data_IF_077026285714
#
_entry.id   IF_077026285714
#
_cell.length_a   1.000
_cell.length_b   1.000
_cell.length_c   1.000
_cell.angle_alpha   90.00
_cell.angle_beta   90.00
_cell.angle_gamma   90.00
#
_symmetry.space_group_name_H-M   'P 1'
#
loop_
_entity.id
_entity.type
_entity.pdbx_description
1 polymer ?
#
# COMPACT_ATOMS: atom_id res chain seq x y z
N UNK A 1 11.11 4.72 21.08
CA UNK A 1 12.05 4.77 22.21
C UNK A 1 13.25 5.19 22.10
N UNK A 2 13.57 6.00 23.25
CA UNK A 2 14.99 6.64 23.26
C UNK A 2 15.97 6.35 24.53
N UNK A 3 15.21 5.78 25.48
CA UNK A 3 15.49 5.35 27.01
C UNK A 3 16.64 4.33 26.96
N UNK A 4 17.49 4.09 27.44
CA UNK A 4 18.71 3.49 28.35
C UNK A 4 18.27 1.94 27.61
N UNK A 5 17.30 1.46 28.07
CA UNK A 5 16.77 -0.25 27.79
C UNK A 5 16.83 -0.90 26.32
N UNK A 6 16.60 0.57 25.28
CA UNK A 6 16.79 0.39 23.93
C UNK A 6 18.65 0.17 23.17
N UNK A 7 19.54 0.51 24.03
CA UNK A 7 20.31 0.89 24.26
C UNK A 7 21.06 -0.49 24.51
N UNK A 8 20.54 -1.34 25.13
CA UNK A 8 21.49 -2.42 25.78
C UNK A 8 21.49 -3.41 24.38
N UNK A 9 22.81 -4.18 24.13
CA UNK A 9 23.56 -5.22 23.34
C UNK A 9 23.12 -6.94 24.40
N UNK A 10 21.90 -7.28 23.82
CA UNK A 10 21.73 -8.33 23.65
C UNK A 10 23.21 -9.09 23.37
N UNK A 11 23.56 -10.66 23.86
CA UNK A 11 24.08 -11.59 23.06
C UNK A 11 25.01 -11.47 22.22
N UNK A 12 23.99 -11.10 21.13
CA UNK A 12 23.90 -11.53 20.05
C UNK A 12 24.49 -9.90 19.58
N UNK A 13 24.99 -8.94 19.76
CA UNK A 13 25.35 -7.99 19.75
C UNK A 13 24.81 -7.02 18.71
N UNK A 14 23.52 -6.82 18.99
CA UNK A 14 22.48 -6.24 18.26
C UNK A 14 21.90 -4.70 19.35
N UNK A 15 22.05 -3.88 18.87
CA UNK A 15 21.11 -2.68 19.64
C UNK A 15 19.59 -2.63 19.12
N UNK A 16 18.53 -2.40 20.10
CA UNK A 16 17.21 -1.95 19.68
C UNK A 16 17.14 -1.14 18.90
N UNK A 17 17.51 -0.09 19.56
CA UNK A 17 17.67 1.32 18.88
C UNK A 17 18.21 1.64 17.33
N UNK A 18 19.28 0.73 17.31
CA UNK A 18 19.97 1.15 15.75
C UNK A 18 19.04 -0.17 14.89
N UNK A 19 18.45 -1.24 15.46
CA UNK A 19 16.96 -1.51 14.53
C UNK A 19 16.42 -1.31 14.34
N UNK A 20 15.53 -0.31 15.70
CA UNK A 20 14.29 0.33 14.86
C UNK A 20 14.69 1.73 14.10
N UNK A 21 15.97 2.10 13.84
CA UNK A 21 16.44 3.38 13.00
C UNK A 21 16.67 2.49 11.66
N UNK A 22 17.21 1.81 11.70
CA UNK A 22 17.43 0.51 10.13
C UNK A 22 16.34 0.17 9.66
N UNK A 23 15.35 -0.29 10.54
CA UNK A 23 13.54 -0.08 9.95
C UNK A 23 13.16 0.99 9.86
N UNK A 24 13.05 2.23 10.36
CA UNK A 24 12.46 3.38 9.48
C UNK A 24 13.58 4.02 8.53
N UNK A 25 15.03 3.54 8.41
CA UNK A 25 15.73 3.90 6.88
C UNK A 25 15.24 2.89 6.13
N UNK A 26 14.67 1.61 5.75
CA UNK A 26 14.19 0.56 5.01
C UNK A 26 13.00 0.35 4.73
N UNK A 27 12.40 1.47 5.65
CA UNK A 27 11.19 2.00 5.25
C UNK A 27 10.44 3.05 4.49
N UNK A 28 11.73 4.04 4.63
CA UNK A 28 11.99 5.42 3.89
C UNK A 28 12.47 4.98 2.22
N UNK A 29 13.26 4.12 1.86
CA UNK A 29 13.67 3.53 0.73
C UNK A 29 12.90 3.43 -0.43
N UNK A 30 11.69 2.68 -0.31
CA UNK A 30 10.86 1.80 -1.24
C UNK A 30 10.15 3.63 -1.51
N UNK A 31 9.72 4.48 -0.72
CA UNK A 31 8.91 6.08 -1.15
C UNK A 31 9.80 6.57 -1.84
N UNK A 32 10.96 6.91 -2.50
CA UNK A 32 12.00 7.28 -2.92
C UNK A 32 11.77 6.42 -4.77
N UNK A 33 10.98 4.93 -4.48
CA UNK A 33 11.27 4.67 -5.89
C UNK A 33 9.76 4.48 -6.02
N UNK A 34 9.00 4.55 -5.29
CA UNK A 34 6.89 4.94 -5.50
C UNK A 34 6.22 5.87 -4.88
N UNK A 35 6.10 6.89 -5.69
CA UNK A 35 5.76 7.87 -5.39
C UNK A 35 4.70 7.87 -5.21
N UNK A 36 4.25 7.62 -4.01
CA UNK A 36 2.65 7.02 -2.98
C UNK A 36 2.43 8.14 -2.26
N UNK A 37 3.25 9.78 -2.78
CA UNK A 37 2.38 10.70 -1.91
C UNK A 37 2.64 10.85 -0.71
N UNK A 38 2.90 9.99 0.33
CA UNK A 38 2.59 9.44 2.18
C UNK A 38 3.89 10.65 2.41
N UNK A 39 3.40 11.12 3.20
CA UNK A 39 4.14 11.73 4.35
C UNK A 39 5.06 11.02 5.16
N UNK A 40 6.64 11.31 6.09
CA UNK A 40 6.79 10.37 6.81
C UNK A 40 7.64 11.49 8.03
N UNK A 41 7.52 11.31 9.12
CA UNK A 41 8.19 11.62 10.27
C UNK A 41 8.64 10.58 11.22
N UNK A 42 9.17 11.39 11.89
CA UNK A 42 10.39 10.51 12.81
C UNK A 42 10.48 11.51 14.05
N UNK A 43 9.85 10.59 15.56
CA UNK A 43 9.90 11.28 16.74
C UNK A 43 10.38 10.23 18.06
N UNK A 44 11.09 11.25 18.44
CA UNK A 44 11.77 10.47 19.81
C UNK A 44 11.03 11.10 21.03
N UNK A 45 11.09 9.58 21.98
CA UNK A 45 10.14 10.40 23.52
C UNK A 45 11.50 9.65 24.65
N UNK A 46 11.47 10.12 25.69
CA UNK A 46 12.87 10.03 26.35
C UNK A 46 14.09 10.50 26.48
N UNK A 47 14.11 11.52 25.52
CA UNK A 47 14.94 12.41 25.78
C UNK A 47 15.40 13.33 26.33
N UNK A 48 16.46 13.89 26.37
CA UNK A 48 16.39 15.29 27.58
C UNK A 48 15.88 16.36 26.85
N UNK A 49 14.88 17.43 27.39
CA UNK A 49 14.73 18.53 27.14
C UNK A 49 15.43 19.16 25.68
N UNK A 50 15.09 19.84 24.82
CA UNK A 50 15.68 20.29 23.79
C UNK A 50 16.29 21.48 24.04
N UNK A 51 16.84 22.25 24.34
CA UNK A 51 17.17 23.62 24.85
C UNK A 51 16.50 24.98 23.98
N UNK A 52 15.16 25.56 24.13
CA UNK A 52 14.99 26.31 23.59
C UNK A 52 13.32 26.49 23.64
N UNK A 53 12.21 25.26 23.24
CA UNK A 53 11.12 25.76 23.25
C UNK A 53 10.44 25.17 24.34
N UNK A 54 9.77 26.06 24.77
CA UNK A 54 8.65 26.06 26.01
C UNK A 54 6.96 25.38 25.54
N UNK A 55 7.07 25.48 24.13
CA UNK A 55 5.52 24.89 23.40
C UNK A 55 5.60 23.36 23.19
N UNK A 56 6.88 22.26 22.99
CA UNK A 56 7.18 21.14 23.32
C UNK A 56 6.84 20.36 24.29
N UNK A 57 5.94 19.03 24.30
CA UNK A 57 5.60 18.05 25.03
C UNK A 57 7.16 17.79 25.96
N UNK A 58 7.52 17.60 27.14
CA UNK A 58 8.82 17.50 28.00
C UNK A 58 9.12 16.15 27.38
N UNK A 59 10.47 16.33 27.44
CA UNK A 59 11.03 14.94 27.01
C UNK A 59 10.89 14.19 25.20
N UNK A 60 10.43 14.87 24.30
CA UNK A 60 9.96 14.48 23.10
C UNK A 60 11.02 15.46 22.34
N UNK A 61 11.55 14.81 20.82
CA UNK A 61 12.22 15.40 20.40
C UNK A 61 11.91 15.06 18.88
N UNK A 62 11.56 16.13 17.89
CA UNK A 62 11.47 15.70 16.77
C UNK A 62 12.66 16.07 15.78
N UNK A 63 12.47 14.74 14.85
CA UNK A 63 14.20 14.22 14.12
C UNK A 63 13.23 14.92 12.76
N UNK A 64 12.40 14.50 12.51
CA UNK A 64 12.31 14.54 11.17
C UNK A 64 10.85 15.11 11.12
N UNK A 65 10.27 16.08 10.92
CA UNK A 65 8.96 16.79 10.50
C UNK A 65 7.73 16.02 9.36
N UNK A 66 6.87 16.14 9.41
CA UNK A 66 5.88 14.84 8.98
C UNK A 66 5.92 15.41 7.49
N UNK A 67 6.46 15.26 6.74
CA UNK A 67 6.47 16.41 4.96
C UNK A 67 7.11 14.81 4.00
N UNK A 68 7.09 14.88 2.99
CA UNK A 68 7.45 13.98 1.68
C UNK A 68 8.82 13.33 1.68
N UNK A 69 9.90 12.83 1.58
CA UNK A 69 10.59 12.09 1.67
C UNK A 69 11.62 13.02 1.00
N UNK A 70 12.78 13.51 1.52
CA UNK A 70 13.72 14.26 1.06
C UNK A 70 15.00 13.41 1.34
N UNK A 71 15.90 13.73 -0.32
CA UNK A 71 17.56 13.06 -0.04
C UNK A 71 17.54 13.73 1.24
N UNK A 72 17.81 15.22 1.70
CA UNK A 72 18.76 15.76 2.74
C UNK A 72 18.27 15.29 4.31
N UNK A 73 16.95 14.87 4.41
CA UNK A 73 16.22 14.31 5.56
C UNK A 73 16.59 13.30 5.56
N UNK A 74 16.54 11.90 4.41
CA UNK A 74 17.33 10.84 4.50
C UNK A 74 18.58 10.72 5.05
N UNK A 75 19.65 11.37 4.70
CA UNK A 75 20.59 11.96 4.96
C UNK A 75 21.12 12.33 6.31
N UNK A 76 19.82 13.42 6.86
CA UNK A 76 19.75 13.65 7.64
C UNK A 76 20.02 12.38 9.37
N UNK A 77 19.35 11.62 8.26
CA UNK A 77 18.78 10.33 9.60
C UNK A 77 19.78 9.27 9.80
N UNK A 78 20.59 9.39 8.48
CA UNK A 78 22.29 8.71 8.22
C UNK A 78 23.04 9.36 9.17
N UNK A 79 22.92 10.34 8.88
CA UNK A 79 24.28 11.02 9.75
C UNK A 79 23.71 10.57 11.33
N UNK A 80 22.72 11.03 11.93
CA UNK A 80 21.72 10.78 12.72
C UNK A 80 22.35 9.31 13.23
N UNK A 81 22.10 8.45 12.51
CA UNK A 81 22.71 7.11 12.97
C UNK A 81 23.80 6.92 12.90
N UNK A 82 24.99 7.37 12.17
CA UNK A 82 26.41 7.50 12.43
C UNK A 82 26.91 7.94 13.14
N UNK A 83 26.35 9.21 13.79
CA UNK A 83 26.85 9.93 15.01
C UNK A 83 26.04 9.14 16.51
N UNK A 84 25.17 8.61 16.37
CA UNK A 84 25.21 7.27 17.41
C UNK A 84 26.03 6.23 17.87
N UNK A 85 26.71 5.62 16.34
CA UNK A 85 27.34 5.02 17.03
C UNK A 85 28.98 5.07 16.76
N UNK A 86 29.70 6.68 16.77
CA UNK A 86 30.65 7.17 16.75
C UNK A 86 31.14 7.57 18.21
N UNK A 87 29.71 8.07 18.64
CA UNK A 87 30.18 9.33 19.50
C UNK A 87 29.05 8.67 20.94
N UNK A 88 29.55 7.46 21.96
CA UNK A 88 28.98 7.28 23.27
C UNK A 88 28.68 8.54 24.13
N UNK A 89 29.50 9.49 23.82
CA UNK A 89 29.35 10.52 25.09
C UNK A 89 28.45 11.10 24.29
N UNK A 90 27.77 11.29 23.33
CA UNK A 90 26.68 12.34 22.92
C UNK A 90 25.11 11.72 22.90
N UNK A 91 25.19 10.47 23.21
CA UNK A 91 24.26 9.91 23.99
C UNK A 91 23.83 9.69 25.29
N UNK A 92 24.82 9.71 26.17
CA UNK A 92 24.89 9.99 27.59
C UNK A 92 24.71 11.60 27.65
N UNK A 93 24.98 12.36 27.72
CA UNK A 93 25.19 13.77 27.88
C UNK A 93 23.92 14.48 27.18
N UNK A 94 23.97 13.94 26.08
CA UNK A 94 22.50 14.71 25.86
C UNK A 94 21.17 14.01 24.60
N UNK A 95 21.25 12.60 24.70
CA UNK A 95 20.10 12.36 24.47
C UNK A 95 19.05 11.77 25.38
N UNK A 96 19.88 10.67 26.84
CA UNK A 96 18.87 9.88 27.46
C UNK A 96 18.37 10.31 28.64
N UNK A 97 17.59 10.71 28.35
CA UNK A 97 16.38 11.03 30.14
C UNK A 97 15.28 9.76 30.57
N UNK A 98 15.69 9.10 31.50
CA UNK A 98 14.83 8.42 32.13
C UNK A 98 13.35 8.80 32.85
N UNK A 99 13.29 10.67 32.79
CA UNK A 99 11.98 11.15 32.42
C UNK A 99 11.27 11.05 31.52
N UNK A 100 10.29 10.52 31.65
CA UNK A 100 9.63 10.54 30.09
C UNK A 100 7.94 10.16 30.63
N UNK A 101 7.41 11.32 29.22
CA UNK A 101 5.59 10.79 29.37
C UNK A 101 5.25 9.95 28.35
N UNK A 102 4.33 8.67 27.94
CA UNK A 102 4.22 8.38 26.87
C UNK A 102 2.84 8.92 26.44
N UNK A 103 2.13 9.31 27.29
CA UNK A 103 1.07 10.15 27.00
C UNK A 103 0.83 11.30 26.22
N UNK A 104 2.19 12.10 26.38
CA UNK A 104 3.09 13.40 26.12
C UNK A 104 3.63 12.51 24.54
N UNK A 105 4.25 12.00 24.55
CA UNK A 105 4.66 11.62 23.36
C UNK A 105 3.69 11.51 22.22
N UNK A 106 2.49 10.64 22.32
CA UNK A 106 1.26 10.40 21.82
C UNK A 106 0.59 11.53 21.42
N UNK A 107 0.04 12.60 22.54
CA UNK A 107 -0.37 13.57 21.98
C UNK A 107 0.07 14.51 21.40
N UNK A 108 2.08 14.80 21.08
CA UNK A 108 2.62 15.15 20.08
C UNK A 108 2.69 14.75 18.78
N UNK A 109 2.31 12.88 18.48
CA UNK A 109 2.28 12.72 17.10
C UNK A 109 0.70 13.24 16.94
N UNK A 110 -0.26 13.04 17.20
CA UNK A 110 -1.25 13.79 17.42
C UNK A 110 -1.38 15.31 16.95
N UNK A 111 -0.70 15.92 17.33
CA UNK A 111 -0.01 17.21 16.97
C UNK A 111 0.18 17.45 15.67
N UNK A 112 1.44 16.45 15.73
CA UNK A 112 1.72 16.80 14.19
C UNK A 112 1.05 16.65 12.68
N UNK A 113 0.58 15.16 13.07
CA UNK A 113 -0.87 15.18 11.99
C UNK A 113 -1.73 16.90 12.10
N UNK A 114 -2.05 17.06 13.36
CA UNK A 114 -2.92 18.18 13.09
C UNK A 114 -2.24 19.77 12.68
N UNK A 115 -1.51 19.74 12.69
CA UNK A 115 -0.30 20.76 12.24
C UNK A 115 0.12 21.04 10.98
N UNK A 116 -0.03 19.70 10.10
CA UNK A 116 0.28 19.73 8.54
C UNK A 116 -0.92 20.14 7.93
N UNK A 117 -0.57 20.63 7.09
CA UNK A 117 -1.50 21.42 5.90
C UNK A 117 -1.96 20.28 4.96
N UNK A 118 -1.71 19.33 5.11
CA UNK A 118 -1.88 18.43 3.94
C UNK A 118 -3.47 17.35 4.78
N UNK A 119 -4.35 17.13 4.32
CA UNK A 119 -5.68 16.31 4.75
C UNK A 119 -5.18 14.50 4.23
N UNK A 120 -4.65 14.03 5.62
CA UNK A 120 -4.36 12.60 5.53
C UNK A 120 -5.41 11.45 5.19
N UNK A 121 -5.88 10.24 4.27
CA UNK A 121 -6.89 9.78 4.26
C UNK A 121 -6.73 9.04 5.44
N UNK A 122 -5.33 8.14 5.77
CA UNK A 122 -5.23 7.37 6.72
C UNK A 122 -3.56 7.75 7.59
N UNK A 123 -3.65 7.88 8.92
CA UNK A 123 -2.69 8.47 9.73
C UNK A 123 -2.62 6.70 10.30
N UNK A 124 -0.82 6.58 10.77
CA UNK A 124 -0.54 5.13 11.12
C UNK A 124 0.59 5.85 11.88
N UNK A 125 0.85 5.09 13.54
CA UNK A 125 1.96 5.77 14.29
C UNK A 125 2.62 4.36 14.50
N UNK A 126 4.02 4.13 14.52
CA UNK A 126 4.71 2.73 14.55
C UNK A 126 5.28 3.03 15.60
N UNK A 127 5.45 2.54 16.73
CA UNK A 127 5.92 2.42 18.29
C UNK A 127 6.87 1.76 18.32
N UNK A 128 8.34 1.64 18.25
CA UNK A 128 9.03 1.17 18.60
C UNK A 128 9.77 1.20 20.05
N UNK A 129 9.80 -0.10 20.95
CA UNK A 129 9.35 0.01 22.58
C UNK A 129 10.13 -1.10 22.75
N UNK A 130 11.54 -1.04 24.06
CA UNK A 130 11.45 -2.66 24.44
C UNK A 130 11.11 -2.74 26.12
N UNK A 131 10.24 -1.68 26.26
CA UNK A 131 9.48 -1.57 27.44
C UNK A 131 8.40 -2.23 27.43
N UNK A 132 7.83 -3.51 28.38
CA UNK A 132 6.67 -3.89 28.55
C UNK A 132 6.05 -3.24 29.14
N UNK A 133 6.22 -2.17 30.24
CA UNK A 133 4.91 -1.79 31.24
C UNK A 133 5.45 -0.33 31.54
N UNK A 134 5.70 1.15 30.65
CA UNK A 134 5.73 2.06 31.22
C UNK A 134 5.11 2.14 32.53
N UNK A 135 6.03 3.41 32.97
CA UNK A 135 4.59 3.96 34.26
C UNK A 135 4.21 2.97 35.64
N UNK A 136 5.12 2.27 36.17
CA UNK A 136 4.91 1.17 36.22
C UNK A 136 4.13 1.67 38.33
N UNK A 137 5.08 2.79 38.37
CA UNK A 137 5.20 3.25 40.06
C UNK A 137 4.12 4.10 39.74
N UNK A 138 3.78 4.56 38.58
CA UNK A 138 2.40 5.66 38.22
C UNK A 138 1.53 5.70 37.53
N UNK A 139 0.32 5.22 38.66
CA UNK A 139 -0.95 4.71 38.03
C UNK A 139 -2.15 5.74 37.42
N UNK A 140 -1.38 7.40 37.89
CA UNK A 140 -2.17 8.65 36.90
C UNK A 140 -1.53 8.50 35.33
N UNK A 141 -0.17 7.94 35.11
CA UNK A 141 0.45 8.28 33.84
C UNK A 141 -0.20 7.07 32.95
N UNK A 142 -0.32 6.11 33.26
CA UNK A 142 -1.01 4.86 33.17
C UNK A 142 -2.38 4.88 32.47
N UNK A 143 -3.13 6.10 33.35
CA UNK A 143 -4.53 6.38 32.89
C UNK A 143 -4.37 7.13 32.02
N UNK A 144 -3.28 8.22 31.86
CA UNK A 144 -3.30 9.30 31.13
C UNK A 144 -3.04 8.73 29.67
N UNK A 145 -2.27 7.82 29.44
CA UNK A 145 -1.97 7.02 28.17
C UNK A 145 -3.48 6.08 27.83
N UNK A 146 -4.17 5.56 28.64
CA UNK A 146 -5.22 4.85 28.05
C UNK A 146 -6.70 6.03 27.57
N UNK A 147 -6.70 7.18 27.97
CA UNK A 147 -7.68 8.27 27.89
C UNK A 147 -6.83 8.31 26.09
N UNK A 148 -5.52 8.98 26.40
CA UNK A 148 -4.93 8.95 24.88
C UNK A 148 -5.08 7.83 23.66
N UNK A 149 -4.92 6.95 24.22
CA UNK A 149 -5.43 5.92 23.57
C UNK A 149 -6.35 6.09 22.16
N UNK A 150 -7.65 6.00 23.79
CA UNK A 150 -8.70 6.36 23.11
C UNK A 150 -8.96 7.43 21.88
N UNK A 151 -8.65 8.91 22.35
CA UNK A 151 -8.52 9.98 21.57
C UNK A 151 -7.86 9.55 20.24
N UNK A 152 -6.72 8.76 20.36
CA UNK A 152 -6.24 8.57 18.95
C UNK A 152 -6.91 7.65 18.16
N UNK A 153 -7.66 6.61 18.75
CA UNK A 153 -8.64 5.67 17.95
C UNK A 153 -10.01 6.85 17.34
N UNK A 154 -10.34 7.71 18.37
CA UNK A 154 -11.36 8.40 17.77
C UNK A 154 -11.49 9.40 16.82
N UNK A 155 -10.18 9.61 16.53
CA UNK A 155 -9.22 10.35 15.59
C UNK A 155 -8.62 9.78 14.23
N UNK A 156 -9.22 8.41 14.27
CA UNK A 156 -9.01 6.88 13.15
C UNK A 156 -7.63 7.13 12.87
N UNK A 157 -6.63 7.00 13.63
CA UNK A 157 -5.45 6.85 13.95
C UNK A 157 -5.05 5.51 14.19
N UNK A 158 -4.22 4.93 13.53
CA UNK A 158 -3.84 3.46 13.79
C UNK A 158 -2.71 3.17 14.48
N UNK A 159 -2.41 2.86 15.69
CA UNK A 159 -1.45 2.44 16.38
C UNK A 159 -0.67 1.35 15.98
N UNK A 160 0.43 0.98 15.68
CA UNK A 160 0.56 -0.19 15.09
C UNK A 160 2.23 -0.24 16.73
N UNK A 161 2.13 -0.95 17.51
CA UNK A 161 3.35 -2.04 18.22
C UNK A 161 4.22 -2.89 17.72
N UNK A 162 5.57 -2.49 17.89
CA UNK A 162 6.59 -3.21 17.70
C UNK A 162 7.52 -3.30 19.13
N UNK A 163 7.26 -4.56 19.96
CA UNK A 163 7.81 -4.84 20.70
C UNK A 163 9.24 -5.22 20.28
N UNK A 164 10.46 -4.83 21.10
CA UNK A 164 11.62 -5.02 21.28
C UNK A 164 12.37 -5.57 21.90
N UNK A 165 12.78 -6.87 21.94
CA UNK A 165 13.11 -8.00 23.06
C UNK A 165 12.39 -9.45 22.79
N UNK A 166 13.27 -10.43 23.23
CA UNK A 166 12.68 -11.86 23.75
C UNK A 166 11.53 -11.69 24.77
N UNK A 167 11.96 -10.96 25.98
CA UNK A 167 10.69 -10.80 27.46
C UNK A 167 10.21 -10.01 27.19
N UNK A 168 9.90 -9.47 25.94
CA UNK A 168 8.71 -8.37 26.05
C UNK A 168 7.39 -9.17 26.30
N UNK A 169 6.72 -8.59 26.91
CA UNK A 169 4.94 -9.48 27.32
C UNK A 169 3.93 -8.24 27.23
N UNK A 170 3.21 -8.44 25.94
CA UNK A 170 2.80 -7.66 25.56
C UNK A 170 1.34 -7.05 26.22
N UNK A 171 0.86 -8.41 27.28
CA UNK A 171 -0.19 -8.98 28.00
C UNK A 171 -0.75 -7.56 29.24
N UNK A 172 0.44 -6.87 29.97
CA UNK A 172 0.46 -6.28 31.20
C UNK A 172 0.26 -5.49 30.60
N UNK A 173 0.26 -4.10 30.05
CA UNK A 173 0.13 -2.94 29.85
C UNK A 173 -0.29 -2.35 27.99
N UNK A 174 0.11 -2.97 27.06
CA UNK A 174 -0.31 -3.08 25.92
C UNK A 174 -1.13 -3.50 25.28
N UNK A 175 -1.76 -4.52 25.42
CA UNK A 175 -2.56 -5.26 25.36
C UNK A 175 -4.11 -4.50 25.21
N UNK A 176 -4.18 -4.04 26.80
CA UNK A 176 -5.64 -3.19 26.77
C UNK A 176 -5.56 -2.20 25.84
N UNK A 177 -4.28 -1.03 25.34
CA UNK A 177 -4.24 -0.15 24.88
C UNK A 177 -4.90 -0.40 23.17
N UNK A 178 -4.39 -1.39 23.13
CA UNK A 178 -4.55 -2.26 21.33
C UNK A 178 -5.95 -2.64 21.37
N UNK A 179 -6.33 -3.17 22.66
CA UNK A 179 -7.76 -3.38 22.26
C UNK A 179 -8.80 -2.40 22.61
N UNK A 180 -8.62 -1.32 23.10
CA UNK A 180 -9.46 0.23 23.21
C UNK A 180 -9.23 0.43 21.61
N UNK A 181 -8.30 0.62 20.64
CA UNK A 181 -8.15 0.88 19.76
C UNK A 181 -7.92 -0.09 18.73
N UNK A 182 -8.78 -0.95 19.03
CA UNK A 182 -9.04 -2.26 18.07
C UNK A 182 -7.93 -2.54 17.05
N UNK A 183 -6.71 -2.26 17.57
CA UNK A 183 -5.24 -2.42 16.95
C UNK A 183 -4.55 -3.81 16.80
N UNK A 184 -3.69 -4.24 15.59
CA UNK A 184 -3.20 -5.62 15.85
C UNK A 184 -2.22 -5.73 16.82
N UNK A 185 -2.93 -6.75 17.55
CA UNK A 185 -1.81 -7.62 18.75
C UNK A 185 -0.55 -8.10 17.94
N UNK A 186 0.80 -7.62 18.45
CA UNK A 186 1.88 -7.88 17.92
C UNK A 186 2.39 -9.74 18.75
N UNK A 187 2.94 -10.60 17.89
CA UNK A 187 3.49 -11.56 17.99
C UNK A 187 4.87 -11.39 18.82
N UNK A 188 5.46 -12.23 20.16
CA UNK A 188 6.48 -12.15 20.40
C UNK A 188 7.57 -12.27 20.25
N UNK A 189 7.73 -13.02 19.27
CA UNK A 189 9.36 -13.19 18.72
C UNK A 189 9.38 -12.29 17.07
N UNK A 190 10.02 -11.47 17.02
CA UNK A 190 10.01 -11.11 15.77
C UNK A 190 11.59 -10.96 15.21
N UNK A 191 11.67 -11.46 14.20
CA UNK A 191 13.24 -10.81 13.85
C UNK A 191 12.89 -9.86 13.04
N UNK A 192 14.51 -9.30 12.88
CA UNK A 192 14.29 -7.90 12.22
C UNK A 192 13.93 -7.78 10.91
N UNK A 193 13.47 -9.09 9.54
CA UNK A 193 12.94 -9.33 8.88
C UNK A 193 11.08 -9.34 8.24
N UNK A 194 10.47 -10.20 9.57
CA UNK A 194 9.23 -10.10 10.18
C UNK A 194 8.92 -8.96 10.38
N UNK A 195 9.38 -7.83 11.01
CA UNK A 195 9.03 -6.70 11.95
C UNK A 195 8.65 -5.61 10.30
N UNK A 196 9.61 -5.80 9.34
CA UNK A 196 9.51 -5.37 7.85
C UNK A 196 8.13 -5.38 7.24
N UNK A 197 8.38 -7.09 7.15
CA UNK A 197 7.45 -7.44 6.63
C UNK A 197 6.04 -7.20 7.06
N UNK A 198 5.80 -7.49 8.32
CA UNK A 198 4.50 -6.85 9.12
C UNK A 198 4.23 -5.33 8.72
N UNK A 199 5.09 -4.22 9.02
CA UNK A 199 4.88 -2.98 8.56
C UNK A 199 4.74 -3.06 7.10
N UNK A 200 5.20 -3.63 6.41
CA UNK A 200 4.90 -3.45 5.00
C UNK A 200 3.20 -4.13 4.88
N UNK A 201 3.27 -4.90 5.18
CA UNK A 201 1.45 -5.43 5.06
C UNK A 201 0.39 -4.57 5.81
N UNK A 202 1.08 -3.89 6.35
CA UNK A 202 -0.36 -2.92 7.60
C UNK A 202 0.08 -1.65 6.65
N UNK A 203 0.90 -1.43 5.63
CA UNK A 203 1.10 0.57 5.01
C UNK A 203 0.37 0.04 4.05
N UNK A 204 0.28 -0.91 3.61
CA UNK A 204 -0.43 -1.72 1.80
C UNK A 204 -2.04 -1.54 2.08
N UNK A 205 -2.06 -0.15 2.23
CA UNK A 205 -3.73 0.05 1.56
C UNK A 205 -4.11 -0.72 0.63
N UNK A 206 -5.18 -1.68 0.56
CA UNK A 206 -6.25 -2.34 0.12
C UNK A 206 -6.50 -1.41 -1.27
N UNK A 207 -5.40 -0.87 -2.03
CA UNK A 207 -5.91 -0.29 -3.24
C UNK A 207 -6.58 -0.79 -4.67
N UNK A 208 -8.19 -0.52 -4.19
CA UNK A 208 -9.02 -1.16 -5.57
C UNK A 208 -8.42 -0.65 -6.81
N UNK A 209 -8.31 -1.44 -7.90
CA UNK A 209 -8.08 -0.59 -9.34
C UNK A 209 -10.26 -0.55 -9.71
N UNK A 210 -10.95 -1.25 -9.39
CA UNK A 210 -12.42 -0.95 -10.07
C UNK A 210 -13.29 -1.78 -8.87
N UNK A 211 -14.69 -1.13 -8.91
CA UNK A 211 -15.59 -2.22 -8.60
C UNK A 211 -16.81 -2.32 -9.72
N UNK A 212 -17.23 -3.75 -9.87
CA UNK A 212 -17.86 -4.32 -10.74
C UNK A 212 -18.65 -4.87 -10.15
N UNK A 213 -19.86 -5.45 -10.93
CA UNK A 213 -21.51 -5.94 -10.52
C UNK A 213 -20.93 -7.60 -11.09
N UNK A 214 -20.84 -8.77 -10.26
CA UNK A 214 -20.68 -10.28 -10.59
C UNK A 214 -22.17 -10.04 -11.17
N UNK A 215 -22.59 -10.75 -12.28
CA UNK A 215 -23.65 -11.32 -12.69
C UNK A 215 -23.66 -12.67 -12.13
N UNK A 216 -24.10 -13.43 -11.74
CA UNK A 216 -24.15 -15.23 -11.71
C UNK A 216 -25.72 -15.81 -12.13
N UNK A 217 -26.25 -15.23 -12.49
CA UNK A 217 -27.50 -15.10 -13.28
C UNK A 217 -28.59 -13.66 -13.18
N UNK A 218 -29.78 -14.16 -14.03
CA UNK A 218 -30.42 -12.51 -14.13
C UNK A 218 -30.77 -11.87 -13.14
N UNK A 219 -31.14 -12.43 -11.94
CA UNK A 219 -31.78 -11.97 -10.72
C UNK A 219 -30.48 -12.26 -9.18
N UNK A 220 -29.26 -12.62 -9.87
CA UNK A 220 -28.05 -12.91 -8.94
C UNK A 220 -27.06 -12.42 -8.86
N UNK A 221 -26.95 -11.18 -8.80
CA UNK A 221 -25.56 -10.65 -8.85
C UNK A 221 -24.83 -9.92 -6.93
N UNK A 222 -23.41 -9.98 -7.29
CA UNK A 222 -21.89 -9.74 -6.32
C UNK A 222 -21.73 -8.30 -6.63
N UNK A 223 -21.35 -8.19 -5.38
CA UNK A 223 -20.69 -6.33 -5.45
C UNK A 223 -19.28 -7.21 -5.31
N UNK A 224 -18.08 -6.64 -6.59
CA UNK A 224 -16.77 -7.37 -6.51
C UNK A 224 -16.02 -6.29 -6.37
N UNK A 225 -14.58 -6.30 -5.69
CA UNK A 225 -13.68 -5.59 -5.78
C UNK A 225 -12.53 -5.98 -7.03
N UNK A 226 -11.92 -5.42 -7.54
CA UNK A 226 -10.34 -6.10 -8.33
C UNK A 226 -8.87 -5.51 -7.52
N UNK A 227 -8.24 -5.70 -7.24
CA UNK A 227 -7.03 -5.74 -6.95
C UNK A 227 -5.87 -6.32 -7.78
N UNK A 228 -4.61 -5.43 -7.47
CA UNK A 228 -3.23 -6.20 -8.82
C UNK A 228 -2.36 -6.51 -7.97
N UNK A 229 -1.95 -7.46 -6.95
CA UNK A 229 -0.99 -7.86 -6.27
C UNK A 229 0.45 -7.29 -7.16
N UNK A 230 0.50 -7.32 -8.32
CA UNK A 230 1.63 -6.67 -8.80
C UNK A 230 1.31 -5.97 -10.11
N UNK A 231 2.13 -4.73 -9.38
CA UNK A 231 2.10 -3.43 -10.82
C UNK A 231 3.72 -3.95 -10.64
N UNK A 232 3.64 -3.21 -12.50
CA UNK A 232 5.25 -3.21 -12.83
C UNK A 232 5.57 -1.60 -12.59
N UNK A 233 6.70 -1.96 -11.92
CA UNK A 233 7.19 -0.30 -11.66
C UNK A 233 7.54 -0.14 -12.45
N UNK A 234 7.23 1.30 -13.01
CA UNK A 234 8.31 2.22 -13.97
C UNK A 234 8.86 3.30 -13.42
N UNK A 235 9.55 3.77 -14.64
CA UNK A 235 10.45 4.65 -13.86
C UNK A 235 9.38 6.21 -13.91
N UNK A 236 9.37 7.20 -12.62
CA UNK A 236 8.80 8.27 -13.27
C UNK A 236 8.76 8.63 -14.13
N UNK A 237 7.90 9.49 -14.66
CA UNK A 237 7.83 10.45 -16.07
C UNK A 237 8.48 11.98 -15.64
N UNK A 238 9.15 12.25 -16.91
CA UNK A 238 10.08 13.71 -16.38
C UNK A 238 9.40 14.28 -16.14
N UNK A 239 9.43 15.95 -15.35
CA UNK A 239 8.66 17.25 -15.25
C UNK A 239 9.38 18.06 -16.06
N UNK A 240 8.70 19.37 -15.99
CA UNK A 240 9.49 19.99 -17.00
C UNK A 240 9.24 21.32 -16.32
N UNK A 241 10.18 21.73 -15.95
CA UNK A 241 10.74 22.37 -15.02
C UNK A 241 11.19 24.40 -15.84
N UNK A 242 11.09 25.28 -15.33
CA UNK A 242 11.21 26.47 -15.54
C UNK A 242 12.84 26.71 -15.53
N UNK A 243 13.16 27.21 -16.64
CA UNK A 243 15.27 26.94 -16.71
C UNK A 243 15.59 28.21 -15.58
N UNK A 244 15.33 29.49 -15.08
CA UNK A 244 15.42 30.06 -14.63
C UNK A 244 14.96 29.95 -13.17
N UNK A 245 14.30 29.75 -12.63
CA UNK A 245 13.55 29.42 -11.30
C UNK A 245 13.34 28.21 -11.05
N UNK A 246 13.60 27.20 -12.08
CA UNK A 246 13.51 25.96 -11.56
C UNK A 246 12.17 25.09 -10.85
N UNK A 247 10.77 26.16 -11.13
CA UNK A 247 9.54 25.61 -10.70
C UNK A 247 9.14 24.46 -11.85
N UNK A 248 7.86 24.30 -11.29
CA UNK A 248 7.72 23.33 -12.37
C UNK A 248 6.29 23.59 -13.16
N UNK A 249 6.34 23.42 -14.21
CA UNK A 249 5.49 24.23 -15.20
C UNK A 249 4.26 22.79 -15.72
N UNK A 250 3.09 24.00 -15.10
CA UNK A 250 1.98 22.99 -16.09
C UNK A 250 2.13 22.92 -17.74
N UNK A 251 1.73 22.14 -18.35
CA UNK A 251 2.00 21.98 -19.78
C UNK A 251 0.18 22.08 -20.27
N UNK A 252 -0.46 22.92 -20.67
CA UNK A 252 -2.06 23.14 -21.43
C UNK A 252 -1.82 22.61 -22.99
N UNK A 253 -2.80 22.30 -23.22
CA UNK A 253 -2.67 21.76 -24.69
C UNK A 253 -3.81 22.27 -25.39
N UNK A 254 -3.95 23.09 -26.72
CA UNK A 254 -5.16 23.60 -26.96
C UNK A 254 -4.80 23.19 -28.68
N UNK A 255 -5.82 22.66 -29.03
CA UNK A 255 -5.63 22.88 -31.10
C UNK A 255 -6.38 24.25 -31.57
N UNK A 256 -5.57 24.26 -32.44
CA UNK A 256 -6.25 25.40 -33.42
C UNK A 256 -6.42 25.20 -35.19
N UNK A 257 -7.51 25.81 -35.64
CA UNK A 257 -7.34 25.77 -36.67
C UNK A 257 -6.30 26.64 -37.60
N UNK A 258 -5.86 25.62 -38.86
CA UNK A 258 -4.47 26.34 -38.88
C UNK A 258 -4.71 27.59 -40.05
N UNK A 259 -5.95 27.60 -40.67
CA UNK A 259 -6.38 29.02 -41.35
C UNK A 259 -6.64 30.58 -40.92
N UNK A 260 -7.57 29.90 -39.37
CA UNK A 260 -8.03 30.95 -38.66
C UNK A 260 -7.21 31.10 -37.81
N UNK A 261 -6.68 30.22 -37.20
CA UNK A 261 -6.34 30.65 -35.53
C UNK A 261 -6.95 30.47 -34.55
N UNK A 262 -8.50 30.28 -35.26
CA UNK A 262 -9.00 30.23 -33.82
C UNK A 262 -9.09 28.77 -32.96
N UNK A 263 -9.46 28.89 -31.92
CA UNK A 263 -9.44 27.55 -31.08
C UNK A 263 -10.48 26.32 -31.29
N UNK A 264 -10.09 25.47 -31.52
CA UNK A 264 -10.93 24.34 -31.99
C UNK A 264 -11.71 24.02 -30.88
N UNK A 265 -13.17 23.91 -30.32
CA UNK A 265 -13.51 22.73 -29.17
C UNK A 265 -13.70 21.19 -29.98
N UNK A 266 -13.62 20.46 -28.90
CA UNK A 266 -13.59 18.76 -29.08
C UNK A 266 -15.01 18.81 -30.09
N UNK A 267 -16.22 19.30 -30.33
CA UNK A 267 -16.77 19.10 -31.28
C UNK A 267 -16.91 19.30 -32.42
N UNK A 268 -15.67 19.90 -32.80
CA UNK A 268 -15.37 21.30 -34.35
C UNK A 268 -14.25 19.80 -34.89
N UNK A 269 -13.99 18.81 -34.16
CA UNK A 269 -12.95 17.77 -34.79
C UNK A 269 -13.62 16.75 -35.17
N UNK A 270 -13.55 16.05 -36.37
CA UNK A 270 -13.55 15.04 -36.64
C UNK A 270 -12.99 13.80 -36.71
N UNK A 271 -13.00 12.47 -36.70
CA UNK A 271 -12.11 11.19 -37.10
C UNK A 271 -11.97 11.10 -37.87
N UNK A 272 -11.38 10.86 -39.09
CA UNK A 272 -10.65 10.46 -40.40
C UNK A 272 -10.10 9.02 -40.62
N UNK A 273 -10.81 7.69 -40.99
CA UNK A 273 -9.89 6.64 -41.48
C UNK A 273 -9.68 6.84 -42.80
N UNK A 274 -8.54 6.16 -43.47
CA UNK A 274 -8.49 6.02 -45.24
C UNK A 274 -8.32 5.00 -45.29
N UNK A 275 -8.99 4.11 -46.22
CA UNK A 275 -9.12 2.33 -46.71
C UNK A 275 -9.32 3.03 -47.86
N UNK A 276 -8.26 2.18 -48.99
CA UNK A 276 -9.20 2.02 -50.19
C UNK A 276 -9.53 3.51 -51.12
N UNK A 277 -8.62 4.50 -50.65
CA UNK A 277 -8.47 6.00 -51.43
C UNK A 277 -9.91 6.45 -50.99
N UNK A 278 -10.74 5.80 -50.22
CA UNK A 278 -12.04 6.91 -49.46
C UNK A 278 -11.48 6.92 -48.05
N UNK A 279 -12.10 7.99 -47.52
CA UNK A 279 -11.84 8.96 -46.73
C UNK A 279 -13.66 8.42 -45.59
N UNK A 280 -13.30 7.63 -44.47
CA UNK A 280 -14.59 7.11 -43.74
C UNK A 280 -14.26 8.09 -42.67
N UNK A 281 -15.08 9.31 -42.50
CA UNK A 281 -15.32 10.24 -41.52
C UNK A 281 -16.25 10.15 -40.60
N UNK A 282 -15.71 9.91 -38.88
CA UNK A 282 -16.55 9.73 -37.74
C UNK A 282 -16.83 10.85 -36.74
N UNK A 283 -17.69 11.02 -36.47
CA UNK A 283 -17.72 11.91 -35.22
C UNK A 283 -17.32 11.57 -34.12
N UNK A 284 -16.88 12.02 -32.77
CA UNK A 284 -16.63 11.92 -31.63
C UNK A 284 -17.85 11.12 -30.58
N UNK A 285 -18.41 10.81 -31.32
CA UNK A 285 -19.64 10.47 -30.57
C UNK A 285 -19.78 8.70 -31.15
N UNK A 286 -19.92 8.74 -32.59
CA UNK A 286 -19.90 7.75 -33.15
C UNK A 286 -18.49 6.54 -33.03
N UNK A 287 -17.25 7.56 -32.65
CA UNK A 287 -15.78 6.93 -32.07
C UNK A 287 -16.24 6.14 -30.47
N UNK A 288 -16.91 6.76 -30.04
CA UNK A 288 -17.24 6.49 -28.49
C UNK A 288 -18.23 5.17 -28.66
N UNK A 289 -19.77 4.83 -29.45
CA UNK A 289 -20.12 4.17 -29.64
C UNK A 289 -19.65 2.88 -30.33
N UNK A 290 -19.18 3.18 -31.35
CA UNK A 290 -17.96 2.07 -31.73
C UNK A 290 -17.04 1.29 -30.91
N UNK A 291 -17.15 1.39 -30.07
CA UNK A 291 -16.12 1.20 -28.19
C UNK A 291 -17.53 0.19 -27.31
N UNK A 292 -18.49 0.86 -27.57
CA UNK A 292 -19.44 0.39 -26.67
C UNK A 292 -20.03 -1.17 -27.08
N UNK A 293 -19.32 -1.96 -26.17
CA UNK A 293 -19.81 -3.24 -26.47
C UNK A 293 -21.06 -3.80 -25.47
N UNK A 294 -20.55 -3.74 -24.54
CA UNK A 294 -21.44 -4.58 -23.30
C UNK A 294 -21.23 -3.25 -22.33
N UNK A 295 -22.30 -3.42 -21.12
CA UNK A 295 -22.10 -3.16 -19.98
C UNK A 295 -20.67 -2.85 -19.06
N UNK A 296 -20.39 -2.31 -17.92
CA UNK A 296 -18.96 -2.46 -17.21
C UNK A 296 -19.63 -3.45 -16.11
N UNK A 297 -19.88 -4.75 -16.49
CA UNK A 297 -20.04 -6.00 -15.94
C UNK A 297 -19.09 -7.31 -16.08
N UNK A 298 -19.29 -8.19 -14.70
CA UNK A 298 -18.85 -9.19 -14.87
C UNK A 298 -20.23 -9.90 -14.99
N UNK A 299 -20.03 -11.24 -16.09
CA UNK A 299 -20.86 -11.85 -16.10
C UNK A 299 -20.53 -13.36 -16.29
N UNK A 300 -20.58 -14.55 -15.02
CA UNK A 300 -20.72 -15.82 -15.06
C UNK A 300 -21.48 -16.80 -16.52
N UNK A 301 -20.42 -17.47 -17.12
CA UNK A 301 -20.91 -17.64 -18.21
C UNK A 301 -20.76 -19.83 -17.80
N UNK A 302 -19.95 -19.96 -17.04
CA UNK A 302 -19.85 -21.50 -15.98
C UNK A 302 -18.54 -21.70 -15.59
N UNK A 303 -18.69 -22.83 -15.63
CA UNK A 303 -17.84 -23.82 -14.52
C UNK A 303 -16.83 -24.63 -15.48
N UNK A 304 -15.17 -24.57 -15.64
CA UNK A 304 -14.75 -25.40 -16.09
C UNK A 304 -13.27 -25.68 -15.13
N UNK A 305 -12.87 -27.16 -15.58
CA UNK A 305 -11.98 -27.72 -14.36
C UNK A 305 -10.87 -27.13 -14.22
N UNK A 306 -10.29 -27.27 -13.06
CA UNK A 306 -8.84 -26.65 -13.25
C UNK A 306 -7.64 -27.00 -14.04
N UNK A 307 -7.95 -28.13 -14.82
CA UNK A 307 -6.90 -28.75 -16.05
C UNK A 307 -7.12 -27.57 -17.06
N UNK A 308 -7.88 -27.14 -17.30
CA UNK A 308 -7.64 -25.77 -18.64
C UNK A 308 -7.40 -25.12 -18.15
N UNK A 309 -6.78 -24.68 -16.96
CA UNK A 309 -5.87 -23.29 -16.86
C UNK A 309 -4.27 -23.34 -17.57
N UNK A 310 -3.88 -22.75 -18.42
CA UNK A 310 -3.12 -23.09 -19.20
C UNK A 310 -2.02 -21.40 -18.58
N UNK A 311 -1.35 -21.48 -18.11
CA UNK A 311 -0.41 -20.23 -17.55
C UNK A 311 0.11 -19.33 -19.24
N UNK A 312 0.59 -20.19 -20.04
CA UNK A 312 1.10 -20.02 -21.71
C UNK A 312 -0.15 -19.20 -21.81
N UNK A 313 -1.67 -19.27 -21.37
CA UNK A 313 -2.51 -18.33 -22.06
C UNK A 313 -2.61 -17.22 -21.58
N UNK A 314 -1.62 -16.56 -20.90
CA UNK A 314 -2.11 -15.55 -20.50
C UNK A 314 -1.92 -14.41 -20.80
N UNK A 315 -2.93 -12.83 -21.32
CA UNK A 315 -2.59 -11.95 -21.97
C UNK A 315 -2.03 -10.75 -21.15
N UNK A 316 -2.57 -10.44 -20.13
CA UNK A 316 -2.73 -9.72 -18.95
C UNK A 316 -2.34 -10.17 -17.81
N UNK A 317 -1.52 -9.19 -16.91
CA UNK A 317 -1.04 -9.44 -15.29
C UNK A 317 -2.12 -10.13 -14.95
N UNK A 318 -2.57 -11.04 -14.01
CA UNK A 318 -4.03 -11.39 -13.28
C UNK A 318 -3.96 -10.43 -12.18
N UNK A 319 -5.56 -10.13 -12.14
CA UNK A 319 -6.17 -9.57 -11.00
C UNK A 319 -6.42 -10.72 -10.22
N UNK A 320 -7.16 -10.03 -8.73
CA UNK A 320 -7.55 -10.28 -7.31
C UNK A 320 -8.80 -9.60 -7.12
N UNK A 321 -9.99 -10.71 -6.87
CA UNK A 321 -10.95 -10.60 -6.89
C UNK A 321 -11.23 -10.68 -5.41
N UNK A 322 -12.06 -9.70 -4.44
CA UNK A 322 -12.47 -9.44 -3.20
C UNK A 322 -13.94 -9.64 -3.05
N UNK A 323 -14.67 -9.89 -2.51
CA UNK A 323 -16.37 -9.11 -2.24
C UNK A 323 -15.97 -7.89 -1.61
N UNK A 324 -16.96 -6.91 -1.75
CA UNK A 324 -17.55 -5.70 -1.81
C UNK A 324 -18.84 -5.45 -1.41
N UNK A 325 -18.78 -5.70 -0.09
CA UNK A 325 -20.06 -5.66 0.49
C UNK A 325 -20.80 -3.76 0.26
N UNK A 326 -20.04 -3.01 0.20
CA UNK A 326 -20.79 -1.98 0.10
C UNK A 326 -21.46 -1.43 -1.14
N UNK A 327 -21.33 -2.32 -2.32
CA UNK A 327 -22.08 -2.12 -3.78
C UNK A 327 -23.54 -2.94 -3.45
N UNK A 328 -23.19 -4.63 -2.78
CA UNK A 328 -24.79 -5.46 -2.89
C UNK A 328 -24.84 -5.69 -1.67
N UNK A 329 -25.50 -5.77 -0.33
CA UNK A 329 -25.31 -6.32 0.62
C UNK A 329 -25.61 -7.67 0.71
N UNK A 330 -24.99 -8.29 1.60
CA UNK A 330 -24.61 -10.40 1.47
C UNK A 330 -23.80 -10.66 0.33
N UNK A 331 -23.50 -9.81 -0.07
CA UNK A 331 -21.89 -10.29 -1.33
C UNK A 331 -20.89 -10.98 -0.47
N UNK A 332 -20.47 -10.52 0.53
CA UNK A 332 -19.50 -11.46 1.27
C UNK A 332 -19.86 -13.07 1.38
N UNK A 333 -20.73 -13.33 1.65
CA UNK A 333 -21.53 -14.73 2.08
C UNK A 333 -22.08 -15.43 1.08
N UNK A 334 -22.25 -14.90 0.07
CA UNK A 334 -22.06 -15.79 -1.30
C UNK A 334 -21.12 -16.20 -2.15
N UNK A 335 -20.17 -15.16 -1.99
CA UNK A 335 -18.90 -14.97 -2.11
C UNK A 335 -17.90 -16.24 -1.62
N UNK A 336 -17.89 -16.55 -0.46
CA UNK A 336 -17.33 -17.42 0.37
C UNK A 336 -18.11 -18.66 -0.06
N UNK A 337 -18.83 -19.20 -0.08
CA UNK A 337 -20.16 -20.25 -0.55
C UNK A 337 -19.65 -20.83 -2.01
N UNK A 338 -19.34 -19.77 -2.97
CA UNK A 338 -19.05 -19.95 -4.37
C UNK A 338 -17.32 -20.06 -3.97
N UNK A 339 -16.43 -19.97 -3.71
CA UNK A 339 -15.24 -20.06 -3.33
C UNK A 339 -14.81 -21.33 -2.55
N UNK A 340 -15.90 -21.96 -1.62
CA UNK A 340 -15.57 -22.93 -0.85
C UNK A 340 -15.77 -24.06 -1.66
N UNK A 341 -17.02 -24.22 -2.52
CA UNK A 341 -17.37 -25.35 -3.36
C UNK A 341 -16.94 -25.33 -4.75
N UNK A 342 -16.18 -24.18 -5.51
CA UNK A 342 -15.10 -24.34 -6.37
C UNK A 342 -13.97 -24.90 -5.80
N UNK A 343 -13.16 -24.64 -4.54
CA UNK A 343 -12.12 -25.39 -3.79
C UNK A 343 -12.42 -26.78 -3.86
N UNK A 344 -13.67 -27.18 -3.58
CA UNK A 344 -14.29 -28.59 -2.97
C UNK A 344 -14.28 -29.34 -4.01
N UNK A 345 -14.64 -28.92 -5.14
CA UNK A 345 -14.62 -29.35 -6.71
C UNK A 345 -13.37 -29.36 -8.08
N UNK A 346 -12.32 -28.39 -7.36
CA UNK A 346 -11.51 -28.32 -7.89
C UNK A 346 -12.16 -27.70 -9.30
N UNK A 347 -12.59 -26.50 -9.62
CA UNK A 347 -13.28 -25.76 -10.29
C UNK A 347 -12.89 -24.42 -10.52
N UNK A 348 -12.40 -24.09 -11.98
CA UNK A 348 -12.70 -22.70 -12.04
C UNK A 348 -13.83 -22.34 -12.56
N UNK A 349 -14.13 -20.97 -12.16
CA UNK A 349 -15.46 -20.34 -12.83
C UNK A 349 -14.84 -19.38 -14.42
N UNK A 350 -15.64 -19.59 -15.56
CA UNK A 350 -15.37 -18.94 -16.43
C UNK A 350 -15.99 -17.47 -16.70
N UNK A 351 -15.53 -16.43 -16.68
CA UNK A 351 -16.55 -15.48 -16.83
C UNK A 351 -16.21 -14.19 -18.27
N UNK A 352 -16.69 -13.34 -18.17
CA UNK A 352 -16.76 -12.27 -19.16
C UNK A 352 -16.72 -11.28 -18.31
N UNK A 353 -15.48 -10.50 -18.59
CA UNK A 353 -15.31 -9.40 -17.67
C UNK A 353 -15.19 -7.93 -18.62
N UNK A 354 -15.89 -6.94 -18.34
CA UNK A 354 -16.07 -5.77 -18.66
C UNK A 354 -15.75 -4.43 -18.02
N UNK A 355 -13.93 -3.82 -17.32
CA UNK A 355 -13.88 -3.32 -16.91
C UNK A 355 -14.66 -1.98 -16.65
N UNK A 356 -15.19 -1.09 -17.92
CA UNK A 356 -15.72 0.22 -18.15
C UNK A 356 -16.42 0.23 -19.01
N UNK A 357 -16.93 1.42 -19.37
CA UNK A 357 -18.11 1.74 -21.07
C UNK A 357 -17.45 1.25 -21.90
N UNK A 358 -16.02 1.70 -22.36
CA UNK A 358 -15.07 1.98 -23.47
C UNK A 358 -14.30 1.27 -23.71
N UNK A 359 -14.97 -0.20 -23.13
CA UNK A 359 -13.31 -1.14 -22.68
C UNK A 359 -14.13 -2.31 -23.51
N UNK A 360 -12.70 -3.20 -24.33
CA UNK A 360 -13.58 -4.57 -24.91
C UNK A 360 -14.05 -5.50 -24.12
N UNK A 361 -14.70 -6.46 -23.78
CA UNK A 361 -15.25 -7.68 -22.87
C UNK A 361 -13.98 -8.27 -23.14
N UNK A 362 -12.98 -8.96 -21.49
CA UNK A 362 -12.56 -10.16 -22.06
C UNK A 362 -13.07 -11.68 -21.19
N UNK A 363 -12.56 -12.76 -21.88
CA UNK A 363 -12.86 -13.87 -21.01
C UNK A 363 -12.02 -14.01 -19.82
N UNK A 364 -12.33 -14.59 -19.12
CA UNK A 364 -10.84 -14.87 -18.24
C UNK A 364 -11.69 -15.95 -17.53
N UNK A 365 -10.45 -16.58 -16.24
CA UNK A 365 -10.98 -17.99 -15.46
C UNK A 365 -10.69 -17.43 -14.20
N UNK A 366 -11.29 -17.52 -13.31
CA UNK A 366 -11.32 -17.43 -12.11
C UNK A 366 -11.20 -18.40 -10.93
N UNK A 367 -9.08 -18.79 -10.49
CA UNK A 367 -8.84 -19.72 -9.74
C UNK A 367 -8.96 -18.93 -8.77
N UNK A 368 -9.87 -20.08 -7.58
CA UNK A 368 -10.12 -19.72 -6.78
C UNK A 368 -8.77 -20.14 -5.44
N UNK A 369 -8.47 -19.45 -4.76
CA UNK A 369 -7.70 -19.16 -3.97
C UNK A 369 -7.94 -19.39 -2.25
N UNK A 370 -7.08 -20.73 -1.36
CA UNK A 370 -7.56 -20.29 -0.01
C UNK A 370 -6.48 -19.28 0.61
N UNK A 371 -7.11 -19.32 1.85
CA UNK A 371 -6.04 -18.56 3.07
C UNK A 371 -5.07 -19.15 3.42
N UNK A 372 -3.99 -18.41 3.50
CA UNK A 372 -2.71 -19.17 4.04
C UNK A 372 -2.09 -17.76 4.65
N UNK A 373 -1.69 -18.60 5.87
CA UNK A 373 -0.60 -17.48 6.91
C UNK A 373 0.40 -18.30 7.41
N UNK A 374 1.33 -17.44 7.36
CA UNK A 374 2.63 -17.62 7.69
C UNK A 374 2.47 -18.22 8.89
N UNK A 375 3.66 -19.13 9.78
CA UNK A 375 3.97 -19.06 11.70
C UNK A 375 3.67 -17.88 12.20
N UNK A 376 4.51 -16.72 11.62
CA UNK A 376 4.29 -15.43 12.42
C UNK A 376 2.93 -14.60 12.29
N UNK A 377 1.63 -15.34 11.95
CA UNK A 377 0.57 -14.45 11.82
C UNK A 377 0.39 -13.74 10.51
N UNK A 378 1.33 -13.46 10.12
CA UNK A 378 1.07 -13.02 8.73
C UNK A 378 0.59 -13.45 7.44
N UNK A 379 -0.39 -12.81 6.84
CA UNK A 379 -1.31 -13.55 5.80
C UNK A 379 -0.68 -13.53 4.50
N UNK A 380 0.31 -14.76 4.04
CA UNK A 380 0.59 -15.14 3.16
C UNK A 380 0.02 -14.99 1.59
N UNK A 381 -1.21 -15.30 1.56
CA UNK A 381 -2.34 -15.25 0.23
C UNK A 381 -3.46 -15.52 1.37
N UNK A 382 -3.92 -14.19 0.46
CA UNK A 382 -5.62 -13.99 0.77
C UNK A 382 -6.37 -14.95 0.27
N UNK A 383 -7.85 -15.04 0.91
CA UNK A 383 -8.90 -15.49 0.26
C UNK A 383 -9.58 -14.78 -0.83
N UNK A 384 -9.62 -15.90 -1.84
CA UNK A 384 -10.81 -15.20 -3.15
C UNK A 384 -9.86 -15.64 -4.12
N UNK A 385 -10.39 -14.77 -5.89
CA UNK A 385 -10.21 -15.82 -6.85
C UNK A 385 -8.95 -14.68 -7.67
N UNK A 386 -8.03 -15.30 -8.41
CA UNK A 386 -7.18 -14.57 -9.32
C UNK A 386 -8.12 -15.00 -10.62
N UNK A 387 -7.72 -13.70 -11.31
CA UNK A 387 -7.88 -13.47 -12.56
C UNK A 387 -7.01 -13.82 -13.28
N UNK A 388 -7.01 -14.74 -14.43
CA UNK A 388 -6.65 -15.29 -15.66
C UNK A 388 -7.29 -14.49 -16.67
N UNK A 389 -6.83 -13.55 -17.34
CA UNK A 389 -7.16 -13.13 -18.55
C UNK A 389 -6.71 -13.92 -19.89
N UNK A 390 -7.64 -14.71 -20.85
CA UNK A 390 -7.63 -15.44 -21.60
C UNK A 390 -7.27 -14.46 -23.01
N UNK A 391 -6.53 -15.24 -24.11
CA UNK A 391 -6.22 -14.18 -25.68
C UNK A 391 -7.72 -14.81 -25.95
N UNK A 392 -8.09 -13.76 -26.94
CA UNK A 392 -8.95 -13.98 -27.83
C UNK A 392 -7.96 -15.43 -29.17
N UNK A 393 -9.00 -15.60 -30.11
CA UNK A 393 -8.34 -16.10 -31.32
C UNK A 393 -6.82 -14.98 -31.67
N UNK A 394 -7.29 -13.80 -31.91
CA UNK A 394 -6.05 -12.87 -32.82
C UNK A 394 -5.01 -12.78 -32.17
N UNK A 395 -5.05 -13.03 -31.14
CA UNK A 395 -4.13 -12.50 -29.81
C UNK A 395 -3.00 -13.80 -29.78
N UNK A 396 -3.72 -15.06 -30.56
CA UNK A 396 -2.99 -16.62 -30.51
C UNK A 396 -2.21 -16.87 -31.61
N UNK A 397 -0.96 -16.60 -32.06
CA UNK A 397 0.10 -17.03 -32.71
C UNK A 397 0.23 -18.21 -32.81
N UNK A 398 0.06 -18.65 -34.16
CA UNK A 398 0.83 -19.74 -34.97
C UNK A 398 2.33 -20.32 -35.08
N UNK A 399 2.96 -21.00 -34.25
CA UNK A 399 4.46 -21.08 -34.51
C UNK A 399 4.79 -21.80 -35.64
N UNK A 400 4.17 -22.45 -36.56
CA UNK A 400 4.72 -23.52 -37.63
C UNK A 400 4.98 -22.76 -38.55
N UNK A 401 5.52 -21.60 -38.52
CA UNK A 401 6.53 -20.64 -39.55
C UNK A 401 7.86 -20.62 -38.52
N UNK A 402 8.30 -20.69 -37.23
CA UNK A 402 9.56 -20.91 -36.90
C UNK A 402 10.21 -21.89 -37.22
N UNK A 403 11.17 -21.88 -38.66
CA UNK A 403 11.80 -22.58 -39.10
C UNK A 403 13.22 -22.76 -38.04
N UNK A 404 13.10 -23.69 -36.44
CA UNK A 404 14.18 -24.25 -35.29
C UNK A 404 15.38 -24.60 -36.55
N UNK A 405 16.10 -23.57 -35.97
CA UNK A 405 17.62 -23.21 -36.64
C UNK A 405 18.27 -24.34 -35.90
N UNK A 406 18.72 -25.67 -36.66
CA UNK A 406 19.07 -26.47 -36.02
C UNK A 406 20.27 -25.71 -35.23
N UNK A 407 20.74 -26.38 -34.43
CA UNK A 407 21.94 -26.05 -33.40
C UNK A 407 23.02 -26.58 -34.39
N UNK A 408 23.87 -25.51 -34.77
CA UNK A 408 24.92 -25.95 -35.05
C UNK A 408 26.33 -26.89 -34.24
N UNK A 409 25.93 -28.21 -34.25
CA UNK A 409 26.73 -28.51 -33.39
C UNK A 409 28.28 -28.12 -33.63
N UNK A 410 27.72 -28.06 -32.60
CA UNK A 410 29.89 -27.60 -32.08
C UNK A 410 30.70 -29.12 -32.66
N UNK A 411 30.84 -29.48 -33.78
CA UNK A 411 32.05 -30.49 -33.44
C UNK A 411 33.39 -29.70 -33.19
#
# INVERSE_FOLDING_TARGET
DARKNMFFKNDKSIDYFHTAVDCCRKLITPKFTINDGEDFGVILFGTKPPAGDILMCKNVELILNLEKANLEKFNALLEFNSKIQEDKNYMEEKLLSDAFSLSDALFFCCRTFSSSCVKYTNKSIYLFTSDWNPHQDNSAEQQNVRVKAKDIADLNIELHLFPMGEDFDVSVFYQEILEIGNWPVPSPVEKFGDIINRIESSKCVKSRLCKVTWKIGENVSIGVGFYNFFRKARMPKKEKLCRSTNEMVHSVRQCYAQNSGAILLPTDIEYTVKRGGENIVFTPLEKKLMNYITEPEMVLLGFKPNSCLKLEHQVKPPSFIYPEESLIKGSEQLFVALLTQCLKRQKVAVCSITPSKNSHPYFALLQPQKEIFEDNGVQKCPSGFHVFYLPYSDAMRDIKNIRLNETRDLA
#
